data_IF_835647510249
#
_entry.id   IF_835647510249
#
_cell.length_a   1.000
_cell.length_b   1.000
_cell.length_c   1.000
_cell.angle_alpha   90.00
_cell.angle_beta   90.00
_cell.angle_gamma   90.00
#
_symmetry.space_group_name_H-M   'P 1'
#
loop_
_entity.id
_entity.type
_entity.pdbx_description
1 polymer ?
#
# COMPACT_ATOMS: atom_id res chain seq x y z
N UNK A 1 -29.02 10.81 13.47
CA UNK A 1 -28.01 9.36 13.68
C UNK A 1 -26.67 9.30 13.68
N UNK A 2 -25.96 9.96 12.65
CA UNK A 2 -24.84 11.37 11.87
C UNK A 2 -24.00 11.90 13.66
N UNK A 3 -24.88 12.53 13.99
CA UNK A 3 -23.98 12.86 15.31
C UNK A 3 -23.87 12.23 16.33
N UNK A 4 -24.89 11.73 16.82
CA UNK A 4 -24.45 10.07 17.75
C UNK A 4 -23.54 9.79 17.54
N UNK A 5 -23.06 9.49 16.24
CA UNK A 5 -21.58 8.54 16.10
C UNK A 5 -20.91 9.25 15.86
N UNK A 6 -20.23 10.57 15.25
CA UNK A 6 -19.46 11.58 16.04
C UNK A 6 -18.94 12.04 17.50
N UNK A 7 -20.51 11.76 18.15
CA UNK A 7 -19.88 11.34 19.72
C UNK A 7 -19.14 10.58 20.02
N UNK A 8 -19.92 9.18 19.85
CA UNK A 8 -19.38 7.93 20.26
C UNK A 8 -17.88 7.92 19.71
N UNK A 9 -17.21 8.27 18.74
CA UNK A 9 -15.97 8.13 18.12
C UNK A 9 -15.17 9.33 19.25
N UNK A 10 -15.58 10.79 19.25
CA UNK A 10 -15.24 11.34 20.13
C UNK A 10 -14.84 11.03 21.73
N UNK A 11 -16.14 9.74 22.23
CA UNK A 11 -15.73 9.78 23.14
C UNK A 11 -15.23 8.35 24.06
N UNK A 12 -14.87 8.04 22.79
CA UNK A 12 -13.84 6.81 22.79
C UNK A 12 -12.12 7.04 23.16
N UNK A 13 -12.01 8.58 22.11
CA UNK A 13 -11.19 9.09 22.07
C UNK A 13 -10.26 9.52 23.23
N UNK A 14 -11.08 9.97 24.25
CA UNK A 14 -10.75 10.68 25.37
C UNK A 14 -10.91 9.45 26.29
N UNK A 15 -11.08 8.44 26.76
CA UNK A 15 -11.43 7.07 27.71
C UNK A 15 -9.85 6.94 27.78
N UNK A 16 -8.67 8.11 27.98
CA UNK A 16 -7.44 7.45 28.27
C UNK A 16 -7.17 7.02 29.76
N UNK A 17 -8.06 6.03 30.43
CA UNK A 17 -8.00 5.16 31.57
C UNK A 17 -6.68 4.86 31.48
N UNK A 18 -5.82 5.26 32.55
CA UNK A 18 -4.11 4.71 33.05
C UNK A 18 -4.57 3.16 33.29
N UNK A 19 -4.74 2.44 32.26
CA UNK A 19 -4.86 0.78 32.29
C UNK A 19 -3.13 0.81 32.36
N UNK A 20 -3.00 0.44 33.68
CA UNK A 20 -1.66 -0.28 34.25
C UNK A 20 -1.11 -1.46 33.46
N UNK A 21 -1.54 -2.32 32.46
CA UNK A 21 -1.13 -2.91 31.61
C UNK A 21 0.11 -3.33 31.50
N UNK A 22 0.85 -4.63 31.62
CA UNK A 22 2.17 -4.66 31.77
C UNK A 22 3.14 -4.10 30.75
N UNK A 23 3.91 -3.10 31.67
CA UNK A 23 4.71 -1.97 31.37
C UNK A 23 5.81 -2.41 30.03
N UNK A 24 5.80 -2.26 28.91
CA UNK A 24 6.82 -2.51 27.89
C UNK A 24 7.90 -1.12 28.08
N UNK A 25 9.10 -1.69 27.90
CA UNK A 25 9.81 -0.64 27.55
C UNK A 25 9.57 0.49 26.91
N UNK A 26 9.80 1.92 27.02
CA UNK A 26 9.64 2.50 25.98
C UNK A 26 10.81 3.01 25.30
N UNK A 27 10.24 3.64 23.57
CA UNK A 27 11.07 3.32 23.09
C UNK A 27 10.63 5.03 22.25
N UNK A 28 11.63 5.62 21.84
CA UNK A 28 11.53 6.90 21.23
C UNK A 28 12.90 7.41 20.14
N UNK A 29 12.64 5.80 19.24
CA UNK A 29 13.64 6.11 17.84
C UNK A 29 12.69 6.25 16.94
N UNK A 30 13.43 7.46 15.94
CA UNK A 30 13.01 7.95 14.76
C UNK A 30 13.62 7.68 14.11
N UNK A 31 13.44 6.85 12.75
CA UNK A 31 13.83 6.85 11.42
C UNK A 31 13.35 7.14 10.47
N UNK A 32 14.53 7.65 9.10
CA UNK A 32 13.57 8.20 8.28
C UNK A 32 14.49 7.92 6.98
N UNK A 33 14.14 7.77 5.70
CA UNK A 33 14.97 7.39 4.79
C UNK A 33 14.28 7.16 3.62
N UNK A 34 14.69 6.46 2.66
CA UNK A 34 14.06 6.30 1.05
C UNK A 34 13.94 4.64 1.23
N UNK A 35 12.47 4.29 0.27
CA UNK A 35 12.32 3.23 -0.57
C UNK A 35 12.23 3.01 -2.07
N UNK A 36 12.48 2.42 -2.77
CA UNK A 36 12.29 1.72 -4.12
C UNK A 36 11.65 0.47 -3.92
N UNK A 37 11.20 -0.21 -5.10
CA UNK A 37 10.43 -1.47 -5.39
C UNK A 37 10.01 -1.31 -7.01
N UNK A 38 9.77 -2.59 -6.96
CA UNK A 38 8.62 -2.67 -7.66
C UNK A 38 6.89 -3.29 -7.72
N UNK A 39 5.75 -2.54 -8.08
CA UNK A 39 4.29 -3.01 -8.09
C UNK A 39 4.37 -3.94 -9.26
N UNK A 40 3.04 -5.19 -8.62
CA UNK A 40 2.41 -5.97 -9.94
C UNK A 40 0.89 -5.57 -9.24
N UNK A 41 0.23 -4.89 -10.01
CA UNK A 41 -1.21 -4.30 -9.91
C UNK A 41 -2.16 -5.26 -11.36
N UNK A 42 -3.18 -5.57 -10.44
CA UNK A 42 -4.20 -5.61 -10.96
C UNK A 42 -5.57 -5.09 -10.62
N UNK A 43 -6.52 -4.44 -11.70
CA UNK A 43 -7.80 -3.76 -11.15
C UNK A 43 -8.80 -5.48 -10.84
N UNK A 44 -9.12 -5.28 -10.07
CA UNK A 44 -10.36 -6.10 -9.54
C UNK A 44 -11.88 -5.69 -10.05
N UNK A 45 -11.96 -6.16 -11.61
CA UNK A 45 -13.50 -6.14 -12.10
C UNK A 45 -14.84 -6.63 -11.82
N UNK A 46 -15.65 -6.66 -11.91
CA UNK A 46 -17.22 -6.99 -12.06
C UNK A 46 -18.15 -6.10 -13.02
N UNK A 47 -18.03 -6.51 -14.09
CA UNK A 47 -18.17 -8.01 -14.74
C UNK A 47 -16.64 -8.34 -14.66
N UNK A 48 -15.77 -9.40 -14.72
CA UNK A 48 -14.18 -9.49 -14.92
C UNK A 48 -13.79 -9.68 -15.81
N UNK A 49 -12.81 -8.52 -16.40
CA UNK A 49 -11.47 -8.83 -17.39
C UNK A 49 -10.78 -9.44 -17.42
N UNK A 50 -9.90 -10.07 -18.21
CA UNK A 50 -8.76 -10.74 -18.04
C UNK A 50 -7.58 -9.74 -18.36
N UNK A 51 -6.99 -10.17 -17.57
CA UNK A 51 -5.56 -8.98 -17.50
C UNK A 51 -4.11 -9.74 -17.17
N UNK A 52 -3.02 -9.54 -17.57
CA UNK A 52 -1.68 -9.80 -16.83
C UNK A 52 -1.73 -8.66 -15.39
N UNK A 53 -0.79 -9.36 -14.91
CA UNK A 53 -0.26 -8.27 -13.76
C UNK A 53 0.82 -7.10 -14.73
N UNK A 54 0.29 -6.24 -14.21
CA UNK A 54 1.07 -4.89 -14.54
C UNK A 54 1.94 -4.11 -13.73
N UNK A 55 3.38 -4.45 -14.02
CA UNK A 55 4.68 -4.19 -13.39
C UNK A 55 4.90 -2.83 -13.74
N UNK A 56 5.32 -2.13 -12.45
CA UNK A 56 5.83 -1.00 -12.78
C UNK A 56 6.86 -0.52 -11.29
N UNK A 57 7.57 0.38 -11.99
CA UNK A 57 8.50 0.68 -10.35
C UNK A 57 7.58 1.65 -9.22
N UNK A 58 8.38 2.04 -7.77
CA UNK A 58 7.31 2.64 -7.12
C UNK A 58 8.71 3.31 -6.53
N UNK A 59 8.55 4.70 -5.83
CA UNK A 59 9.72 5.25 -5.22
C UNK A 59 8.93 5.75 -3.91
N UNK A 60 9.73 6.44 -2.98
CA UNK A 60 9.44 7.23 -2.13
C UNK A 60 10.09 7.18 -1.10
N UNK A 61 9.17 7.66 0.20
CA UNK A 61 10.04 8.50 1.61
C UNK A 61 9.62 6.99 2.30
N UNK A 62 10.40 6.94 3.54
CA UNK A 62 9.67 6.16 4.90
C UNK A 62 10.18 7.03 6.17
N UNK A 63 8.84 6.79 6.98
CA UNK A 63 9.15 7.83 8.43
C UNK A 63 9.11 6.21 9.00
N UNK A 64 9.69 6.06 10.26
CA UNK A 64 9.11 5.01 11.18
C UNK A 64 9.44 5.31 12.36
N UNK A 65 8.54 5.44 13.63
CA UNK A 65 8.94 5.67 14.93
C UNK A 65 8.64 4.34 15.70
N UNK A 66 9.55 3.76 16.51
CA UNK A 66 9.51 2.67 17.21
C UNK A 66 9.12 3.50 18.64
N UNK A 67 7.73 3.04 19.29
CA UNK A 67 7.21 3.57 20.56
C UNK A 67 7.61 2.71 21.63
N UNK A 68 7.89 1.52 21.68
CA UNK A 68 7.60 0.47 22.71
C UNK A 68 8.58 -0.93 22.23
N UNK A 69 9.10 -1.19 22.89
CA UNK A 69 9.49 -3.07 23.13
C UNK A 69 8.88 -3.85 24.14
N UNK A 70 8.06 -4.40 23.93
CA UNK A 70 7.36 -5.51 24.53
C UNK A 70 7.27 -7.05 24.45
N UNK A 71 8.14 -7.41 25.54
CA UNK A 71 9.45 -8.69 25.60
C UNK A 71 10.22 -8.72 24.38
N UNK A 72 9.91 -9.34 23.89
CA UNK A 72 10.93 -9.93 22.20
C UNK A 72 10.72 -8.76 21.41
N UNK A 73 9.39 -8.43 21.09
CA UNK A 73 8.33 -7.20 20.24
C UNK A 73 8.81 -6.26 20.18
N UNK A 74 9.61 -5.48 18.90
CA UNK A 74 9.26 -4.29 18.99
C UNK A 74 8.24 -3.83 18.17
N UNK A 75 7.14 -2.54 18.81
CA UNK A 75 5.92 -2.08 17.91
C UNK A 75 6.50 -0.52 17.48
N UNK A 76 6.24 -0.11 16.24
CA UNK A 76 6.42 0.94 15.22
C UNK A 76 5.31 1.50 14.89
N UNK A 77 5.39 2.56 14.12
CA UNK A 77 3.92 3.14 13.48
C UNK A 77 5.11 3.33 12.22
N UNK A 78 5.02 3.32 10.81
CA UNK A 78 5.73 3.43 9.61
C UNK A 78 4.30 4.11 8.83
N UNK A 79 5.06 5.31 8.46
CA UNK A 79 4.45 6.27 7.25
C UNK A 79 5.62 6.15 6.36
N UNK A 80 4.52 6.20 4.89
CA UNK A 80 5.05 6.25 3.83
C UNK A 80 4.24 7.40 3.06
N UNK A 81 5.43 7.53 1.85
CA UNK A 81 4.54 8.69 0.75
C UNK A 81 5.73 8.18 -0.58
N UNK A 82 4.62 7.38 -1.41
CA UNK A 82 5.15 6.89 -2.40
C UNK A 82 4.70 7.46 -3.57
N UNK A 83 5.55 7.57 -4.63
CA UNK A 83 5.26 7.55 -6.37
C UNK A 83 4.50 6.36 -6.65
N UNK A 84 3.48 5.91 -7.31
CA UNK A 84 3.23 4.72 -8.34
C UNK A 84 2.54 4.55 -9.18
N UNK A 85 2.75 3.61 -9.94
CA UNK A 85 2.38 3.32 -11.51
C UNK A 85 1.27 2.58 -11.20
N UNK A 86 0.07 2.58 -11.18
CA UNK A 86 -0.80 1.19 -10.97
C UNK A 86 -1.53 1.02 -12.26
N UNK A 87 -2.57 0.51 -12.05
CA UNK A 87 -3.88 0.95 -13.76
C UNK A 87 -3.68 -0.65 -14.07
N UNK A 88 -3.75 -1.69 -15.51
CA UNK A 88 -4.48 -2.19 -16.16
C UNK A 88 -3.04 -3.10 -17.34
N UNK A 89 -3.02 -4.13 -17.81
CA UNK A 89 -2.97 -4.54 -18.55
C UNK A 89 -3.63 -5.44 -18.92
N UNK A 90 -4.74 -5.72 -20.34
CA UNK A 90 -5.62 -6.46 -20.90
C UNK A 90 -5.11 -7.81 -21.21
N UNK A 91 -4.89 -9.04 -21.16
CA UNK A 91 -4.45 -10.32 -21.45
C UNK A 91 -5.81 -10.61 -23.35
N UNK A 92 -5.54 -10.08 -24.62
CA UNK A 92 -6.35 -9.89 -25.67
C UNK A 92 -5.81 -11.36 -26.22
N UNK A 93 -6.28 -12.70 -26.15
CA UNK A 93 -5.78 -13.63 -26.88
C UNK A 93 -6.63 -14.11 -28.18
N UNK A 94 -8.47 -12.77 -28.58
CA UNK A 94 -8.87 -13.31 -29.74
C UNK A 94 -7.78 -12.62 -31.20
N UNK A 95 -7.19 -11.58 -30.53
CA UNK A 95 -6.65 -10.50 -31.29
C UNK A 95 -4.94 -10.34 -31.20
N UNK A 96 -4.62 -9.59 -32.47
CA UNK A 96 -2.97 -9.17 -32.03
C UNK A 96 -3.49 -7.51 -31.23
N UNK A 97 -4.41 -7.17 -30.70
CA UNK A 97 -4.30 -6.07 -30.20
C UNK A 97 -3.95 -5.98 -28.97
N UNK A 98 -3.28 -4.62 -28.18
CA UNK A 98 -2.67 -4.72 -26.72
C UNK A 98 -2.96 -3.53 -26.13
N UNK A 99 -3.96 -3.39 -25.17
CA UNK A 99 -4.24 -2.39 -24.31
C UNK A 99 -3.61 -2.68 -22.54
N UNK A 100 -2.81 -1.51 -22.33
CA UNK A 100 -2.82 -0.86 -21.30
C UNK A 100 -2.80 0.62 -21.22
N UNK A 101 -3.18 0.32 -19.61
CA UNK A 101 -3.51 1.88 -18.99
C UNK A 101 -2.78 2.22 -17.58
N UNK A 102 -1.50 3.43 -17.37
CA UNK A 102 -1.21 3.36 -16.38
C UNK A 102 -1.79 4.61 -15.87
N UNK A 103 -1.66 4.23 -14.65
CA UNK A 103 -2.51 4.93 -13.25
C UNK A 103 -1.42 5.75 -12.54
N UNK A 104 -1.27 7.05 -12.46
CA UNK A 104 -0.11 7.38 -11.50
C UNK A 104 -1.02 7.99 -9.80
N UNK A 105 -0.30 7.17 -9.08
CA UNK A 105 -0.76 7.64 -7.79
C UNK A 105 0.19 8.46 -6.63
N UNK A 106 -0.49 9.31 -5.99
CA UNK A 106 0.57 9.52 -4.60
C UNK A 106 0.15 8.79 -3.69
N UNK A 107 0.67 7.38 -3.12
CA UNK A 107 0.14 6.54 -1.93
C UNK A 107 0.96 6.89 -0.93
N UNK A 108 -0.24 6.85 0.43
CA UNK A 108 0.41 7.17 2.07
C UNK A 108 -0.12 6.19 2.77
N UNK A 109 0.68 4.67 2.40
CA UNK A 109 0.08 4.18 3.94
C UNK A 109 0.73 4.03 5.14
N UNK A 110 -0.50 4.10 6.09
CA UNK A 110 -0.24 4.51 7.41
C UNK A 110 0.20 2.89 8.17
N UNK A 111 1.33 2.27 8.49
CA UNK A 111 1.32 1.20 8.96
C UNK A 111 1.37 0.72 10.73
N UNK A 112 1.11 -0.28 11.26
CA UNK A 112 1.55 -0.67 12.20
C UNK A 112 2.43 -1.65 11.85
N UNK A 113 3.46 -1.42 12.94
CA UNK A 113 4.62 -2.64 12.57
C UNK A 113 4.81 -3.09 13.90
N UNK A 114 4.98 -4.50 13.33
CA UNK A 114 5.81 -5.75 14.70
C UNK A 114 6.57 -6.57 14.33
N UNK A 115 7.72 -6.45 15.69
CA UNK A 115 9.14 -6.80 14.92
C UNK A 115 9.67 -7.70 15.66
N UNK A 116 10.62 -8.58 15.82
CA UNK A 116 11.19 -9.90 16.11
C UNK A 116 12.66 -9.71 15.90
N UNK A 117 13.80 -9.50 16.57
CA UNK A 117 14.92 -10.15 16.39
C UNK A 117 15.85 -9.12 16.94
N UNK A 118 17.06 -8.44 16.37
CA UNK A 118 17.93 -7.75 16.90
C UNK A 118 17.60 -6.51 16.59
N UNK A 119 17.63 -5.76 17.83
CA UNK A 119 17.38 -4.17 17.61
C UNK A 119 18.80 -3.29 17.17
N UNK A 120 20.01 -3.44 17.30
CA UNK A 120 21.38 -2.88 17.07
C UNK A 120 21.83 -3.44 16.73
N UNK A 121 22.17 -4.83 15.97
CA UNK A 121 23.12 -5.02 14.99
C UNK A 121 22.57 -6.55 14.88
N UNK A 122 22.35 -6.75 13.71
CA UNK A 122 21.39 -8.55 13.18
C UNK A 122 20.43 -8.23 12.27
N UNK A 123 19.81 -9.21 12.50
CA UNK A 123 18.57 -9.30 11.72
C UNK A 123 17.24 -9.00 12.65
N UNK A 124 16.40 -8.65 12.05
CA UNK A 124 14.78 -8.69 12.47
C UNK A 124 13.84 -8.75 11.82
N UNK A 125 12.82 -9.66 11.50
CA UNK A 125 11.75 -10.09 10.64
C UNK A 125 10.83 -8.81 11.34
N UNK A 126 9.34 -8.81 10.71
CA UNK A 126 8.52 -8.01 10.90
C UNK A 126 7.41 -8.54 10.26
N UNK A 127 6.22 -7.82 10.53
CA UNK A 127 5.09 -7.77 9.91
C UNK A 127 4.31 -6.43 10.13
N UNK A 128 3.34 -6.05 9.47
CA UNK A 128 3.03 -4.80 8.99
C UNK A 128 1.88 -4.59 8.68
N UNK A 129 1.15 -3.80 8.98
CA UNK A 129 -0.68 -3.91 8.33
C UNK A 129 -1.36 -2.28 8.93
N UNK A 130 -1.84 -2.06 7.75
CA UNK A 130 -2.31 -0.48 8.43
C UNK A 130 -3.50 -0.06 7.02
N UNK A 131 -4.36 1.11 7.42
CA UNK A 131 -5.03 1.38 6.50
C UNK A 131 -3.49 2.52 5.14
N UNK A 132 -4.38 2.80 4.13
CA UNK A 132 -3.50 2.84 2.65
C UNK A 132 -4.14 4.23 2.36
N UNK A 133 -3.46 5.17 1.83
CA UNK A 133 -4.90 6.16 0.91
C UNK A 133 -4.13 6.16 -0.36
N UNK A 134 -4.73 6.58 -1.43
CA UNK A 134 -3.89 7.11 -2.38
C UNK A 134 -4.63 8.19 -3.16
N UNK A 135 -3.92 9.28 -3.87
CA UNK A 135 -4.08 10.14 -4.99
C UNK A 135 -3.92 10.03 -6.32
N UNK A 136 -5.01 10.25 -6.95
CA UNK A 136 -4.61 10.28 -8.01
C UNK A 136 -4.25 11.43 -8.53
N UNK A 137 -3.29 11.07 -9.25
CA UNK A 137 -2.40 12.29 -10.56
C UNK A 137 -2.75 12.21 -12.00
N UNK A 138 -3.20 11.46 -12.78
CA UNK A 138 -3.02 11.36 -13.92
C UNK A 138 -3.14 9.90 -14.38
N UNK A 139 -3.79 9.63 -15.66
CA UNK A 139 -3.35 8.21 -16.50
C UNK A 139 -3.20 8.47 -17.91
N UNK A 140 -2.68 7.41 -18.53
CA UNK A 140 -2.40 7.35 -19.76
C UNK A 140 -3.22 5.88 -20.66
N UNK A 141 -3.42 5.41 -21.44
CA UNK A 141 -3.86 4.57 -22.41
C UNK A 141 -3.15 4.65 -23.42
N UNK A 142 -2.79 3.07 -23.42
CA UNK A 142 -1.86 2.56 -24.53
C UNK A 142 -2.35 1.82 -25.38
N UNK A 143 -2.57 1.80 -26.82
CA UNK A 143 -3.78 0.75 -27.39
C UNK A 143 -2.65 0.36 -28.56
N UNK A 144 -2.53 -0.83 -28.86
CA UNK A 144 -1.62 -1.62 -29.67
C UNK A 144 -2.37 -2.31 -30.38
N UNK A 145 -1.51 -2.91 -32.02
CA UNK A 145 -1.87 -3.63 -32.97
C UNK A 145 -2.84 -3.11 -33.82
N UNK A 146 -4.11 -3.75 -34.30
CA UNK A 146 -4.98 -3.09 -35.60
C UNK A 146 -6.11 -2.85 -33.98
N UNK A 147 -5.96 -2.02 -33.30
CA UNK A 147 -7.10 -1.58 -32.38
C UNK A 147 -8.02 -0.79 -32.96
N UNK A 148 -9.48 -1.69 -33.69
CA UNK A 148 -10.56 -1.15 -34.33
C UNK A 148 -11.79 -1.51 -33.64
N UNK A 149 -12.99 -0.83 -34.13
CA UNK A 149 -14.07 -1.09 -33.76
C UNK A 149 -14.79 -2.21 -33.70
N UNK A 150 -14.15 -2.75 -34.85
CA UNK A 150 -14.76 -4.02 -35.80
C UNK A 150 -13.94 -5.48 -34.65
N UNK A 151 -12.31 -5.29 -34.03
CA UNK A 151 -12.19 -6.06 -33.11
C UNK A 151 -12.56 -5.93 -31.43
N UNK A 152 -13.52 -5.01 -31.63
CA UNK A 152 -14.16 -5.13 -30.30
C UNK A 152 -14.78 -5.95 -29.93
N UNK A 153 -15.85 -6.49 -31.09
CA UNK A 153 -16.76 -7.76 -30.53
C UNK A 153 -16.50 -9.06 -30.59
N UNK A 154 -15.29 -8.96 -30.97
CA UNK A 154 -14.60 -10.31 -30.07
C UNK A 154 -14.01 -10.54 -29.27
N UNK A 155 -14.10 -9.78 -28.45
CA UNK A 155 -13.52 -9.59 -26.92
C UNK A 155 -14.29 -10.44 -26.15
N UNK A 156 -13.61 -11.23 -25.37
CA UNK A 156 -14.17 -12.09 -24.21
C UNK A 156 -15.47 -11.01 -23.47
N UNK A 157 -16.90 -12.25 -23.37
CA UNK A 157 -17.43 -11.57 -22.23
C UNK A 157 -18.28 -10.04 -22.98
N UNK A 158 -17.42 -9.79 -24.16
CA UNK A 158 -18.27 -8.62 -24.68
C UNK A 158 -17.91 -7.37 -24.18
N UNK A 159 -17.00 -7.30 -23.12
CA UNK A 159 -16.26 -6.58 -21.93
C UNK A 159 -15.81 -5.02 -22.68
N UNK A 160 -16.36 -3.96 -23.12
CA UNK A 160 -15.93 -2.97 -23.89
C UNK A 160 -15.53 -1.91 -23.42
N UNK A 161 -16.09 -1.24 -22.29
CA UNK A 161 -16.52 -0.15 -21.23
C UNK A 161 -15.24 0.68 -20.58
N UNK A 162 -14.19 -0.33 -20.37
CA UNK A 162 -12.81 0.04 -20.04
C UNK A 162 -12.18 0.94 -20.59
N UNK A 163 -12.24 0.76 -22.19
CA UNK A 163 -11.54 1.93 -23.19
C UNK A 163 -11.93 2.74 -22.92
N UNK A 164 -10.76 4.10 -22.55
CA UNK A 164 -11.38 5.21 -22.79
C UNK A 164 -12.08 5.62 -21.31
N UNK A 165 -12.30 5.05 -20.55
CA UNK A 165 -13.27 4.99 -19.59
C UNK A 165 -12.55 6.45 -18.62
N UNK A 166 -12.85 7.45 -18.24
CA UNK A 166 -12.38 8.62 -17.28
C UNK A 166 -12.54 7.95 -15.65
N UNK A 167 -11.46 8.13 -14.94
CA UNK A 167 -11.35 7.50 -13.62
C UNK A 167 -12.52 8.86 -12.85
N UNK A 168 -12.89 8.43 -12.21
CA UNK A 168 -14.61 8.98 -11.36
C UNK A 168 -14.03 9.41 -10.09
N UNK A 169 -13.23 8.39 -9.50
CA UNK A 169 -12.33 8.57 -8.20
C UNK A 169 -11.44 8.98 -8.00
N UNK A 170 -11.56 10.12 -7.61
CA UNK A 170 -9.85 10.47 -7.68
C UNK A 170 -8.62 10.04 -5.98
N UNK A 171 -9.47 9.88 -5.26
CA UNK A 171 -8.68 9.55 -4.12
C UNK A 171 -9.26 7.56 -4.10
N UNK A 172 -8.57 7.24 -3.68
CA UNK A 172 -8.25 5.70 -3.32
C UNK A 172 -7.88 5.65 -1.83
N UNK A 173 -8.92 4.46 -1.24
CA UNK A 173 -8.61 4.31 -0.48
C UNK A 173 -8.79 2.86 -0.23
N UNK A 174 -7.85 2.12 1.18
CA UNK A 174 -7.83 0.40 1.15
C UNK A 174 -6.86 0.20 2.56
N UNK A 175 -6.49 -1.79 2.36
CA UNK A 175 -6.09 -1.85 3.43
C UNK A 175 -4.50 -2.77 2.50
N UNK A 176 -3.43 -2.66 3.81
CA UNK A 176 -2.37 -3.27 3.37
C UNK A 176 -1.82 -4.18 4.11
N UNK A 177 -0.98 -5.04 3.99
CA UNK A 177 -0.46 -6.37 5.26
C UNK A 177 0.31 -6.16 4.40
N UNK A 178 1.86 -6.78 5.29
CA UNK A 178 2.92 -7.62 4.25
C UNK A 178 3.85 -8.13 5.58
N UNK A 179 4.90 -8.69 5.09
CA UNK A 179 6.35 -8.74 6.20
C UNK A 179 7.29 -8.61 5.74
N UNK A 180 8.34 -8.49 6.43
CA UNK A 180 9.81 -8.01 6.26
C UNK A 180 10.82 -8.55 6.43
N UNK A 181 12.01 -8.26 6.25
CA UNK A 181 13.17 -8.40 6.90
C UNK A 181 14.29 -7.62 6.87
N UNK A 182 14.62 -6.90 8.61
CA UNK A 182 15.34 -5.81 8.34
C UNK A 182 16.78 -6.26 9.20
N UNK A 183 17.93 -5.32 8.41
CA UNK A 183 19.27 -5.71 8.99
C UNK A 183 19.74 -4.69 9.40
N UNK A 184 19.69 -4.93 10.80
CA UNK A 184 20.33 -3.40 11.28
C UNK A 184 21.41 -3.22 11.10
N UNK A 185 22.23 -2.20 11.35
CA UNK A 185 23.73 -1.84 10.88
C UNK A 185 24.09 -0.61 11.91
N UNK A 186 25.66 -0.67 11.81
CA UNK A 186 26.18 0.79 12.06
C UNK A 186 25.58 1.99 11.67
N UNK A 187 25.54 2.35 10.74
CA UNK A 187 25.06 3.11 9.53
C UNK A 187 23.85 3.45 8.94
N UNK A 188 23.39 2.23 9.46
CA UNK A 188 21.31 2.31 9.13
C UNK A 188 20.81 1.32 9.08
N UNK A 189 19.08 1.45 8.79
CA UNK A 189 18.60 0.09 8.57
C UNK A 189 18.12 -0.37 7.25
N UNK A 190 18.54 -1.22 6.76
CA UNK A 190 18.85 -2.16 5.54
C UNK A 190 17.04 -2.75 6.03
N UNK A 191 16.32 -2.94 4.52
CA UNK A 191 14.37 -3.55 4.78
C UNK A 191 14.86 -4.10 3.38
N UNK A 192 13.97 -5.12 3.38
CA UNK A 192 13.33 -5.87 2.26
C UNK A 192 11.92 -6.25 2.76
N UNK A 193 10.95 -5.96 2.35
CA UNK A 193 9.56 -6.09 2.37
C UNK A 193 8.67 -6.65 1.12
N UNK A 194 7.96 -7.19 1.19
CA UNK A 194 6.93 -7.88 0.71
C UNK A 194 5.41 -7.49 0.72
N UNK A 195 4.68 -6.20 0.07
CA UNK A 195 2.98 -6.33 1.13
C UNK A 195 2.24 -6.62 -0.43
N UNK A 196 0.85 -6.89 -0.12
CA UNK A 196 -0.20 -7.00 -0.64
C UNK A 196 -1.45 -6.00 0.04
N UNK A 197 -1.80 -4.53 -1.59
CA UNK A 197 -2.68 -3.48 -1.02
C UNK A 197 -4.26 -4.38 -1.82
N UNK A 198 -5.42 -4.56 -1.21
CA UNK A 198 -6.75 -4.54 -1.34
C UNK A 198 -7.26 -3.26 -1.08
N UNK A 199 -7.38 -2.69 -2.62
CA UNK A 199 -8.11 -1.40 -2.50
C UNK A 199 -9.64 -1.60 -1.87
N UNK A 200 -10.43 -1.08 -1.41
CA UNK A 200 -11.53 -0.91 -1.02
C UNK A 200 -12.27 0.20 -1.65
N UNK A 201 -11.95 1.16 -2.26
CA UNK A 201 -12.53 2.37 -3.70
C UNK A 201 -12.71 1.63 -4.81
N UNK A 202 -13.32 1.70 -5.37
CA UNK A 202 -13.47 1.89 -6.98
C UNK A 202 -12.97 2.94 -8.06
N UNK A 203 -12.30 2.72 -8.70
CA UNK A 203 -11.56 3.62 -9.55
C UNK A 203 -12.63 4.46 -10.64
N UNK A 204 -13.46 3.74 -11.36
CA UNK A 204 -14.27 4.00 -12.35
C UNK A 204 -15.68 4.45 -11.92
N UNK A 205 -16.11 3.96 -10.36
CA UNK A 205 -17.63 4.33 -9.91
C UNK A 205 -18.33 2.96 -9.75
N UNK A 206 -19.09 2.98 -9.39
CA UNK A 206 -20.10 1.33 -8.41
C UNK A 206 -21.04 1.92 -8.62
N UNK A 207 -22.00 3.07 -9.12
CA UNK A 207 -23.57 3.46 -9.35
C UNK A 207 -24.06 2.53 -9.98
N UNK A 208 -25.08 2.53 -9.90
CA UNK A 208 -26.35 1.69 -10.49
C UNK A 208 -26.60 2.04 -12.15
N UNK A 209 -25.79 3.59 -12.43
CA UNK A 209 -25.13 3.33 -14.28
C UNK A 209 -23.87 2.86 -14.58
N UNK A 210 -23.07 2.59 -13.59
CA UNK A 210 -22.02 2.23 -13.94
C UNK A 210 -22.50 1.05 -14.24
N UNK A 211 -21.58 0.68 -15.23
CA UNK A 211 -20.79 -0.52 -16.60
C UNK A 211 -20.39 -1.56 -15.25
N UNK A 212 -19.36 -1.13 -14.42
CA UNK A 212 -18.29 -1.99 -13.58
C UNK A 212 -19.33 -1.73 -12.15
N UNK A 213 -19.91 -2.73 -11.64
CA UNK A 213 -20.31 -2.83 -9.92
C UNK A 213 -19.12 -2.94 -9.02
N UNK A 214 -17.62 -3.08 -10.08
CA UNK A 214 -16.84 -3.12 -9.01
C UNK A 214 -15.45 -3.15 -9.86
N UNK A 215 -14.35 -2.06 -9.56
CA UNK A 215 -13.31 -1.51 -10.34
C UNK A 215 -11.96 -1.11 -9.65
N UNK A 216 -11.46 -2.52 -8.30
CA UNK A 216 -10.60 -1.75 -6.97
C UNK A 216 -9.39 -2.33 -7.80
N UNK A 217 -8.37 -1.74 -6.86
CA UNK A 217 -6.67 -1.83 -6.90
C UNK A 217 -6.46 -3.22 -6.13
N UNK A 218 -5.87 -4.25 -6.73
CA UNK A 218 -5.12 -5.35 -5.88
C UNK A 218 -3.69 -4.98 -6.47
N UNK A 219 -2.97 -5.13 -5.60
CA UNK A 219 -1.51 -5.09 -5.90
C UNK A 219 -0.56 -5.36 -4.72
N UNK A 220 0.24 -5.88 -5.16
CA UNK A 220 1.77 -6.68 -4.80
C UNK A 220 2.61 -5.60 -4.97
N UNK A 221 3.56 -5.28 -4.02
CA UNK A 221 4.25 -5.01 -3.51
C UNK A 221 6.10 -5.46 -2.92
N UNK A 222 6.87 -5.34 -3.67
CA UNK A 222 8.59 -6.20 -3.19
C UNK A 222 8.87 -4.55 -3.54
N UNK A 223 9.68 -4.11 -2.13
CA UNK A 223 10.37 -2.91 -2.07
C UNK A 223 11.34 -3.18 -0.86
N UNK A 224 12.85 -2.57 -1.10
CA UNK A 224 14.06 -2.28 -0.21
C UNK A 224 14.09 -0.54 0.04
N UNK A 225 14.47 -0.60 1.46
CA UNK A 225 14.36 0.61 2.11
C UNK A 225 15.51 0.53 3.21
N UNK A 226 16.24 1.46 2.75
CA UNK A 226 17.34 2.62 3.81
C UNK A 226 16.57 3.34 4.73
N UNK A 227 17.02 3.40 5.94
CA UNK A 227 16.65 4.26 6.73
C UNK A 227 17.55 4.27 7.91
N UNK A 228 17.82 6.04 8.32
CA UNK A 228 18.86 6.11 9.22
C UNK A 228 18.47 7.14 10.64
N UNK A 229 18.57 6.54 11.46
CA UNK A 229 18.30 7.46 13.02
C UNK A 229 18.63 8.80 13.24
N UNK A 230 17.35 9.36 13.30
CA UNK A 230 17.48 10.76 13.32
C UNK A 230 17.36 10.69 14.88
N UNK A 231 16.70 10.23 15.85
CA UNK A 231 16.45 10.60 17.52
C UNK A 231 16.65 9.29 17.34
N UNK A 232 17.79 8.46 18.73
CA UNK A 232 17.42 7.24 19.02
C UNK A 232 17.75 7.55 20.73
N UNK A 233 16.87 6.04 21.33
CA UNK A 233 17.06 6.12 22.87
C UNK A 233 18.19 5.69 23.62
N UNK A 234 18.65 6.23 24.38
CA UNK A 234 20.00 5.90 24.63
C UNK A 234 19.69 4.92 25.82
N UNK A 235 20.43 3.92 25.30
CA UNK A 235 20.38 2.62 26.09
C UNK A 235 21.30 2.40 27.22
N UNK A 236 20.95 2.58 28.47
CA UNK A 236 22.14 1.87 29.39
C UNK A 236 22.06 0.63 29.46
N UNK A 237 23.54 0.21 29.20
CA UNK A 237 23.83 -0.98 29.05
C UNK A 237 24.11 -1.47 30.39
N UNK A 238 23.20 -2.45 30.77
CA UNK A 238 23.56 -2.78 32.25
C UNK A 238 24.35 -4.61 31.68
N UNK A 239 26.02 -3.71 31.78
CA UNK A 239 26.26 -4.64 31.81
C UNK A 239 25.86 -5.79 33.00
N UNK A 240 25.46 -6.75 32.70
CA UNK A 240 25.29 -7.67 33.97
C UNK A 240 26.46 -9.04 33.34
#
# INVERSE_FOLDING_TARGET
MRKAFLIAIATCCIGTSKVYGQIGEPRNDLAIGFNAGYTLNQVMFNPTIQQKFKGAPTFGFTARYTCEKYFKSLCSIQLEVNYTNLGLEELIETSDDTYKRDINYIQIPLLARMGWGYEQKGALFYVVAGPQVGFYLGDKGHKGGLFNDSTLNLRPGQVNQQYDMPVKNKFEYGITAGAGLEVNTKIGHFLLEGRYYYGLSDIFGNGKKDVFGRSANGTIVVKASYLFDIVRTRRTSNKK
#
